data_IF_841231685286
#
_entry.id   IF_841231685286
#
_cell.length_a   1.000
_cell.length_b   1.000
_cell.length_c   1.000
_cell.angle_alpha   90.00
_cell.angle_beta   90.00
_cell.angle_gamma   90.00
#
_symmetry.space_group_name_H-M   'P 1'
#
loop_
_entity.id
_entity.type
_entity.pdbx_description
1 polymer ?
#
# COMPACT_ATOMS: atom_id res chain seq x y z
N UNK A 1 7.86 1.28 9.34
CA UNK A 1 6.81 1.91 10.19
C UNK A 1 5.53 1.20 10.15
N UNK A 2 4.94 1.14 8.83
CA UNK A 2 3.72 0.27 8.73
C UNK A 2 4.11 -1.48 8.82
N UNK A 3 3.45 -2.37 9.97
CA UNK A 3 3.80 -3.11 9.96
C UNK A 3 2.46 -4.62 10.22
N UNK A 4 2.51 -5.79 9.61
CA UNK A 4 1.85 -6.29 9.63
C UNK A 4 1.77 -7.70 10.91
N UNK A 5 0.32 -7.76 11.45
CA UNK A 5 -0.28 -7.72 13.01
C UNK A 5 -1.35 -9.17 12.51
N UNK A 6 -1.39 -9.11 11.29
CA UNK A 6 -2.59 -10.48 10.62
C UNK A 6 -2.08 -11.98 11.72
N UNK A 7 -0.82 -12.26 11.70
CA UNK A 7 -0.62 -13.19 12.75
C UNK A 7 -1.47 -13.14 14.22
N UNK A 8 -0.67 -12.09 14.63
CA UNK A 8 -1.65 -12.05 16.04
C UNK A 8 -3.17 -11.74 16.14
N UNK A 9 -3.80 -10.74 15.52
CA UNK A 9 -4.62 -10.70 15.38
C UNK A 9 -6.06 -12.23 14.66
N UNK A 10 -5.16 -13.37 14.39
CA UNK A 10 -5.72 -14.24 13.61
C UNK A 10 -6.07 -15.05 14.93
N UNK A 11 -5.18 -14.75 16.24
CA UNK A 11 -5.33 -15.52 17.64
C UNK A 11 -6.16 -14.67 18.53
N UNK A 12 -6.62 -13.30 17.75
CA UNK A 12 -7.39 -13.06 19.09
C UNK A 12 -8.80 -13.16 18.73
N UNK A 13 -9.94 -12.46 20.09
CA UNK A 13 -11.26 -13.37 19.79
C UNK A 13 -12.05 -11.73 19.30
N UNK A 14 -11.02 -10.60 18.80
CA UNK A 14 -12.01 -9.86 18.19
C UNK A 14 -12.63 -9.48 16.98
N UNK A 15 -13.76 -9.58 17.14
CA UNK A 15 -14.86 -9.76 15.93
C UNK A 15 -14.25 -8.71 14.40
N UNK A 16 -13.40 -7.95 14.99
CA UNK A 16 -13.68 -6.78 13.72
C UNK A 16 -12.54 -6.97 13.11
N UNK A 17 -11.03 -8.06 13.70
CA UNK A 17 -10.00 -8.79 13.49
C UNK A 17 -10.57 -9.80 12.67
N UNK A 18 -11.15 -10.50 13.08
CA UNK A 18 -11.72 -12.12 12.91
C UNK A 18 -12.45 -11.88 11.26
N UNK A 19 -13.53 -10.91 11.29
CA UNK A 19 -13.91 -10.68 10.18
C UNK A 19 -13.46 -10.28 9.14
N UNK A 20 -11.73 -9.04 9.10
CA UNK A 20 -11.22 -8.83 8.29
C UNK A 20 -10.36 -9.92 7.43
N UNK A 21 -10.15 -11.05 8.50
CA UNK A 21 -9.28 -12.25 8.01
C UNK A 21 -10.30 -13.39 7.48
N UNK A 22 -10.89 -13.55 7.56
CA UNK A 22 -12.28 -14.21 7.01
C UNK A 22 -12.69 -14.41 5.54
N UNK A 23 -12.37 -12.71 4.98
CA UNK A 23 -12.34 -11.97 3.81
C UNK A 23 -10.99 -11.98 2.80
N UNK A 24 -10.36 -12.50 3.62
CA UNK A 24 -8.51 -12.69 2.82
C UNK A 24 -8.39 -11.21 3.30
N UNK A 25 -8.57 -10.30 3.80
CA UNK A 25 -7.56 -9.50 4.35
C UNK A 25 -6.84 -8.97 5.35
N UNK A 26 -6.17 -8.27 5.59
CA UNK A 26 -4.91 -7.55 6.47
C UNK A 26 -5.45 -6.50 7.46
N UNK A 27 -4.16 -7.03 8.68
CA UNK A 27 -4.51 -6.05 9.60
C UNK A 27 -3.13 -5.89 10.02
N UNK A 28 -3.18 -4.60 9.64
CA UNK A 28 -1.63 -3.71 9.85
C UNK A 28 -1.83 -2.32 10.71
N UNK A 29 -0.32 -1.89 11.29
CA UNK A 29 -0.86 -0.71 12.40
C UNK A 29 0.47 0.12 12.34
N UNK A 30 0.69 1.25 13.19
CA UNK A 30 1.28 1.91 12.78
C UNK A 30 1.58 2.52 14.50
N UNK A 31 2.55 2.76 14.79
CA UNK A 31 2.89 3.95 16.47
C UNK A 31 2.44 5.25 16.10
N UNK A 32 1.98 6.05 16.90
CA UNK A 32 1.96 7.37 17.43
C UNK A 32 2.88 7.50 18.91
N UNK A 33 4.20 7.98 18.39
CA UNK A 33 4.58 8.18 19.68
C UNK A 33 4.03 9.32 21.02
N UNK A 34 4.30 8.99 21.99
CA UNK A 34 3.59 10.21 23.01
C UNK A 34 2.25 10.40 23.10
N UNK A 35 1.32 9.75 22.11
CA UNK A 35 -0.18 9.98 22.03
C UNK A 35 -1.31 9.40 22.75
N UNK A 36 -0.62 8.27 23.67
CA UNK A 36 -1.42 7.50 24.65
C UNK A 36 -2.57 8.50 25.45
N UNK A 37 -2.37 9.86 25.39
CA UNK A 37 -3.35 10.61 26.20
C UNK A 37 -4.26 10.98 25.71
N UNK A 38 -4.67 11.17 24.03
CA UNK A 38 -4.97 11.58 23.48
C UNK A 38 -6.64 11.52 24.01
N UNK A 39 -7.52 12.63 23.49
CA UNK A 39 -8.97 12.90 24.31
C UNK A 39 -9.55 12.10 22.82
N UNK A 40 -11.18 11.79 23.59
CA UNK A 40 -11.84 11.23 22.70
C UNK A 40 -12.29 11.92 21.43
N UNK A 41 -12.11 13.06 21.68
CA UNK A 41 -12.14 14.12 20.47
C UNK A 41 -11.21 13.43 19.10
N UNK A 42 -10.17 14.00 19.91
CA UNK A 42 -8.92 13.61 18.92
C UNK A 42 -9.20 11.95 18.06
N UNK A 43 -9.12 10.83 18.63
CA UNK A 43 -9.23 9.84 18.45
C UNK A 43 -10.70 9.58 17.28
N UNK A 44 -10.92 10.52 17.68
CA UNK A 44 -12.48 10.40 16.97
C UNK A 44 -12.42 10.88 15.18
N UNK A 45 -11.78 11.88 14.82
CA UNK A 45 -10.78 12.95 14.01
C UNK A 45 -10.60 11.79 13.53
N UNK A 46 -9.11 10.82 14.45
CA UNK A 46 -8.42 10.02 13.41
C UNK A 46 -9.30 8.72 12.81
N UNK A 47 -10.20 8.50 13.38
CA UNK A 47 -11.44 7.11 13.19
C UNK A 47 -12.08 7.47 12.07
N UNK A 48 -12.58 9.34 11.91
CA UNK A 48 -13.30 9.73 10.57
C UNK A 48 -12.25 9.97 9.13
N UNK A 49 -10.63 9.86 9.51
CA UNK A 49 -10.18 10.16 8.66
C UNK A 49 -9.99 8.73 8.06
N UNK A 50 -9.70 8.06 8.64
CA UNK A 50 -9.69 6.54 8.13
C UNK A 50 -10.90 6.03 7.24
N UNK A 51 -11.90 6.38 8.37
CA UNK A 51 -13.18 5.46 7.42
C UNK A 51 -13.59 6.61 5.88
N UNK A 52 -12.96 7.99 5.75
CA UNK A 52 -13.25 8.51 4.55
C UNK A 52 -12.39 7.91 4.14
N UNK A 53 -11.45 6.85 3.98
CA UNK A 53 -10.56 6.39 3.38
C UNK A 53 -11.12 5.11 2.80
N UNK A 54 -12.48 4.48 3.51
CA UNK A 54 -12.88 3.22 3.08
C UNK A 54 -12.68 2.23 4.60
N UNK A 55 -11.78 2.43 5.40
CA UNK A 55 -11.89 1.73 6.41
C UNK A 55 -13.60 2.28 7.37
N UNK A 56 -14.04 0.66 7.58
CA UNK A 56 -15.20 0.61 8.31
C UNK A 56 -14.60 1.08 9.48
N UNK A 57 -13.23 1.18 10.09
CA UNK A 57 -12.97 2.14 11.34
C UNK A 57 -11.50 2.21 12.27
N UNK A 58 -11.02 2.57 12.75
CA UNK A 58 -9.98 2.86 13.63
C UNK A 58 -9.90 2.17 14.52
N UNK A 59 -9.45 1.06 15.04
CA UNK A 59 -8.81 0.24 16.21
C UNK A 59 -7.52 1.16 17.07
N UNK A 60 -7.76 1.61 18.09
CA UNK A 60 -6.55 2.55 18.62
C UNK A 60 -6.61 2.09 20.22
N UNK A 61 -5.13 2.10 20.50
CA UNK A 61 -5.03 1.47 21.66
C UNK A 61 -3.53 2.33 22.39
N UNK A 62 -3.64 2.78 23.39
CA UNK A 62 -2.96 3.42 24.24
C UNK A 62 -2.33 2.98 25.20
N UNK A 63 -1.31 3.06 25.16
CA UNK A 63 -0.49 1.97 26.12
C UNK A 63 -0.13 3.38 27.32
N UNK A 64 -0.08 3.05 28.80
CA UNK A 64 -0.36 4.07 29.59
C UNK A 64 1.21 4.38 30.11
N UNK A 65 2.13 5.43 30.25
CA UNK A 65 2.94 6.18 30.36
C UNK A 65 3.43 5.53 32.10
N UNK A 66 2.93 5.46 32.75
CA UNK A 66 2.69 4.74 33.83
C UNK A 66 3.30 3.47 34.55
N UNK A 67 3.11 2.50 33.73
CA UNK A 67 3.15 1.12 33.60
C UNK A 67 4.91 1.18 33.74
N UNK A 68 5.69 2.33 32.74
CA UNK A 68 7.23 2.43 32.75
C UNK A 68 8.22 1.38 31.65
N UNK A 69 7.47 0.44 31.63
CA UNK A 69 7.20 -0.83 30.71
C UNK A 69 6.77 -1.59 30.16
N UNK A 70 6.74 -2.17 28.81
CA UNK A 70 5.94 -2.74 28.38
C UNK A 70 5.69 -4.26 29.54
N UNK A 71 6.73 -4.66 29.60
CA UNK A 71 6.73 -5.37 30.69
C UNK A 71 5.96 -5.31 32.06
N UNK A 72 5.78 -4.49 32.46
CA UNK A 72 4.68 -4.05 33.80
C UNK A 72 3.66 -3.58 33.58
N UNK A 73 3.01 -3.42 32.07
CA UNK A 73 1.94 -3.43 31.49
C UNK A 73 1.14 -4.36 32.06
N UNK A 74 0.01 -3.61 32.29
CA UNK A 74 -1.50 -4.22 33.17
C UNK A 74 -2.66 -4.29 32.18
N UNK A 75 -3.66 -5.15 31.65
CA UNK A 75 -4.91 -4.66 31.02
C UNK A 75 -5.70 -3.16 31.30
N UNK A 76 -5.79 -2.74 32.74
CA UNK A 76 -5.87 -1.75 33.48
C UNK A 76 -5.27 -0.58 32.68
N UNK A 77 -3.87 -0.52 32.24
CA UNK A 77 -2.89 0.57 31.68
C UNK A 77 -3.23 -0.32 30.39
N UNK A 78 -4.12 -0.50 29.60
CA UNK A 78 -4.12 -0.62 28.23
C UNK A 78 -5.96 0.48 27.69
N UNK A 79 -5.76 1.06 27.29
CA UNK A 79 -7.25 1.86 26.92
C UNK A 79 -7.43 1.58 25.29
N UNK A 80 -7.89 0.16 25.25
CA UNK A 80 -9.02 -0.15 23.80
C UNK A 80 -10.14 -0.47 23.68
N UNK A 81 -10.87 -0.76 22.55
CA UNK A 81 -12.32 -1.19 22.57
C UNK A 81 -11.85 -2.75 22.22
N UNK A 82 -10.53 -3.43 22.00
CA UNK A 82 -9.69 -4.86 21.72
C UNK A 82 -9.42 -4.84 22.78
N UNK A 83 -9.02 -4.05 23.98
CA UNK A 83 -7.88 -5.00 25.28
C UNK A 83 -8.56 -6.17 25.70
N UNK A 84 -10.12 -6.04 25.97
CA UNK A 84 -10.40 -7.01 26.30
C UNK A 84 -10.61 -8.60 25.64
N UNK A 85 -10.53 -8.25 24.45
CA UNK A 85 -10.35 -9.99 22.96
C UNK A 85 -8.85 -10.03 23.10
N UNK A 86 -8.05 -9.57 23.61
CA UNK A 86 -6.58 -9.37 23.27
C UNK A 86 -5.88 -10.07 24.66
N UNK A 87 -5.46 -11.19 25.15
CA UNK A 87 -4.04 -11.30 25.65
C UNK A 87 -3.43 -10.14 26.14
N UNK A 88 -2.91 -10.35 27.31
CA UNK A 88 -1.98 -9.21 27.61
C UNK A 88 -0.56 -9.53 26.95
N UNK A 89 0.19 -10.83 26.52
CA UNK A 89 1.08 -11.08 25.59
C UNK A 89 0.87 -10.69 24.28
N UNK A 90 -0.53 -10.85 23.36
CA UNK A 90 -0.92 -10.85 22.17
C UNK A 90 -0.69 -8.90 22.32
N UNK A 91 -0.79 -8.04 23.30
CA UNK A 91 -0.24 -6.47 23.65
C UNK A 91 0.62 -6.45 23.21
N UNK A 92 1.07 -6.65 24.35
CA UNK A 92 2.58 -6.83 24.16
C UNK A 92 3.52 -6.72 22.74
N UNK A 93 3.15 -8.40 22.30
CA UNK A 93 3.36 -8.33 21.23
C UNK A 93 3.42 -7.60 19.73
N UNK A 94 2.14 -6.73 19.44
CA UNK A 94 1.42 -6.23 19.00
C UNK A 94 2.29 -4.17 19.10
N UNK A 95 2.64 -4.03 20.10
CA UNK A 95 3.74 -2.94 20.77
C UNK A 95 4.66 -3.05 20.37
N UNK A 96 5.61 -4.57 20.56
CA UNK A 96 6.76 -4.54 20.19
C UNK A 96 6.98 -4.52 18.77
N UNK A 97 6.37 -5.47 17.97
CA UNK A 97 6.49 -5.51 16.38
C UNK A 97 6.08 -4.10 15.61
N UNK A 98 5.62 -2.99 16.40
CA UNK A 98 5.10 -1.99 15.86
C UNK A 98 6.52 -0.59 16.67
N UNK A 99 7.21 -0.92 17.34
CA UNK A 99 7.96 -0.40 17.91
C UNK A 99 7.63 0.50 19.03
N UNK A 100 6.68 0.53 19.51
CA UNK A 100 5.83 1.03 20.15
C UNK A 100 6.74 0.87 21.87
N UNK A 101 6.48 2.31 22.82
CA UNK A 101 7.00 2.15 24.35
C UNK A 101 5.17 2.57 24.80
N UNK A 102 5.48 2.24 26.44
CA UNK A 102 4.67 3.15 27.17
C UNK A 102 4.42 4.38 27.15
N UNK A 103 3.14 5.25 27.10
CA UNK A 103 3.01 6.39 26.55
C UNK A 103 2.47 7.09 25.22
N UNK A 104 2.98 6.04 24.14
CA UNK A 104 2.29 5.75 23.02
C UNK A 104 0.92 5.46 22.72
N UNK A 105 0.53 5.62 20.94
CA UNK A 105 -0.71 5.44 20.75
C UNK A 105 -0.44 4.07 19.47
N UNK A 106 -1.18 3.02 19.55
CA UNK A 106 -1.42 2.45 18.67
C UNK A 106 -2.20 2.22 18.00
N UNK A 107 -2.25 2.65 16.36
CA UNK A 107 -3.26 2.80 15.31
C UNK A 107 -3.22 1.41 14.10
N UNK A 108 -4.44 0.95 14.24
CA UNK A 108 -4.60 -0.47 13.28
C UNK A 108 -5.87 -0.22 13.03
N UNK A 109 -5.70 -0.89 11.92
CA UNK A 109 -6.39 -0.84 10.66
C UNK A 109 -6.61 -2.52 9.97
N UNK A 110 -8.38 -2.43 9.89
CA UNK A 110 -8.14 -3.78 9.61
C UNK A 110 -9.05 -4.20 8.28
N UNK A 111 -8.93 -5.01 7.27
CA UNK A 111 -9.66 -4.80 5.93
C UNK A 111 -9.41 -5.67 4.91
N UNK A 112 -9.92 -4.68 3.57
CA UNK A 112 -9.39 -5.64 2.31
C UNK A 112 -7.41 -4.68 2.04
N UNK A 113 -6.72 -5.39 1.97
CA UNK A 113 -5.08 -5.12 1.48
C UNK A 113 -4.69 -3.72 1.29
N UNK A 114 -5.40 -3.59 -0.01
CA UNK A 114 -5.10 -2.07 -0.98
C UNK A 114 -5.81 -0.99 0.04
N UNK A 115 -6.64 -1.17 0.94
CA UNK A 115 -7.24 0.20 1.63
C UNK A 115 -6.66 0.29 2.70
N UNK A 116 -6.32 -0.96 3.52
CA UNK A 116 -5.22 -1.38 4.99
C UNK A 116 -4.37 0.19 4.39
N UNK A 117 -3.49 -0.51 3.65
CA UNK A 117 -2.13 0.17 3.11
C UNK A 117 -2.39 2.04 2.81
N UNK A 118 -3.15 2.39 2.33
CA UNK A 118 -3.42 3.50 2.09
C UNK A 118 -4.10 4.49 3.43
N UNK A 119 -5.28 3.24 4.12
CA UNK A 119 -5.58 4.18 5.12
C UNK A 119 -4.23 4.49 6.09
N UNK A 120 -3.66 3.16 6.61
CA UNK A 120 -2.68 3.64 7.59
C UNK A 120 -1.38 4.22 6.52
N UNK A 121 -1.04 4.87 5.50
CA UNK A 121 -0.50 5.70 4.97
C UNK A 121 -0.02 7.62 5.11
N UNK A 122 -1.77 7.64 5.02
CA UNK A 122 -2.44 8.73 5.28
C UNK A 122 -2.27 9.11 6.72
N UNK A 123 -2.72 7.93 7.59
CA UNK A 123 -2.48 8.33 8.97
C UNK A 123 -1.27 8.39 9.72
N UNK A 124 -0.21 7.86 8.71
CA UNK A 124 1.47 8.04 9.30
C UNK A 124 1.50 9.26 9.05
N UNK A 125 0.97 9.82 7.49
CA UNK A 125 1.47 11.38 7.25
C UNK A 125 0.66 12.86 7.98
N UNK A 126 -0.42 12.33 8.54
CA UNK A 126 -1.02 12.93 9.42
C UNK A 126 -0.72 12.72 10.46
N UNK A 127 -0.57 12.02 11.32
CA UNK A 127 0.65 11.94 12.95
C UNK A 127 2.12 12.27 12.74
N UNK A 128 2.48 12.38 11.70
CA UNK A 128 4.00 13.48 11.32
C UNK A 128 3.98 14.54 11.47
N UNK A 129 3.09 15.09 10.52
CA UNK A 129 2.96 16.45 10.77
C UNK A 129 1.90 17.12 12.26
N UNK A 130 0.86 16.11 12.66
CA UNK A 130 0.65 16.53 14.05
C UNK A 130 1.39 16.56 14.90
N UNK A 131 2.73 15.75 14.93
CA UNK A 131 3.70 15.38 15.65
C UNK A 131 5.08 16.66 15.26
N UNK A 132 5.28 16.87 13.97
CA UNK A 132 5.94 17.34 13.68
C UNK A 132 7.39 16.64 13.68
N UNK A 133 7.02 15.50 12.82
CA UNK A 133 8.67 14.65 12.98
C UNK A 133 9.26 14.83 11.10
N UNK A 134 8.43 15.32 10.76
CA UNK A 134 9.15 15.54 9.39
C UNK A 134 9.87 17.02 9.51
N UNK A 135 11.00 16.91 8.72
CA UNK A 135 12.31 17.73 8.74
C UNK A 135 11.98 18.23 7.70
N UNK A 136 11.55 20.18 7.76
CA UNK A 136 10.84 20.88 6.80
C UNK A 136 12.20 21.19 5.84
N UNK A 137 13.53 21.15 6.25
CA UNK A 137 14.64 21.22 5.04
C UNK A 137 15.30 20.12 4.71
N UNK A 138 14.88 18.94 5.01
CA UNK A 138 14.75 17.73 4.41
C UNK A 138 14.58 17.37 3.02
N UNK A 139 15.20 17.53 1.85
CA UNK A 139 14.82 16.81 0.53
C UNK A 139 15.27 14.95 0.55
N UNK A 140 14.18 14.22 0.70
CA UNK A 140 14.27 12.88 0.80
C UNK A 140 13.67 12.42 -0.45
N UNK A 141 14.75 11.74 -1.30
CA UNK A 141 14.43 11.28 -2.56
C UNK A 141 14.12 9.71 -2.82
N UNK A 142 13.42 9.26 -3.94
CA UNK A 142 13.49 7.79 -3.61
C UNK A 142 13.07 7.14 -5.34
N UNK A 143 14.18 6.16 -5.46
CA UNK A 143 12.70 5.88 -6.75
C UNK A 143 11.94 4.52 -6.29
N UNK A 144 10.98 4.43 -6.99
CA UNK A 144 9.99 3.34 -6.11
C UNK A 144 10.37 2.56 -7.66
N UNK A 145 10.23 1.01 -7.99
CA UNK A 145 10.60 0.49 -8.92
C UNK A 145 9.98 -1.09 -8.64
N UNK A 146 9.60 -1.62 -9.82
CA UNK A 146 8.92 -3.14 -9.98
C UNK A 146 7.68 -3.24 -10.06
N UNK A 147 7.02 -2.31 -9.99
CA UNK A 147 5.68 -1.71 -9.81
C UNK A 147 4.98 -3.47 -10.84
N UNK A 148 3.61 -4.45 -10.62
CA UNK A 148 3.57 -4.70 -11.39
C UNK A 148 2.42 -4.07 -12.30
N UNK A 149 2.57 -5.27 -13.35
CA UNK A 149 2.63 -4.44 -15.22
C UNK A 149 0.97 -4.60 -15.36
N UNK A 150 0.60 -5.33 -14.65
CA UNK A 150 -1.27 -5.81 -15.01
C UNK A 150 -1.40 -5.53 -13.28
N UNK A 151 -3.02 -5.16 -13.34
CA UNK A 151 -3.92 -5.40 -12.65
C UNK A 151 -5.44 -6.13 -12.58
N UNK A 152 -5.82 -6.73 -12.19
CA UNK A 152 -7.22 -7.65 -12.19
C UNK A 152 -8.51 -6.41 -11.65
N UNK A 153 -9.01 -5.73 -12.97
CA UNK A 153 -10.17 -5.37 -12.60
C UNK A 153 -11.06 -5.99 -11.54
N UNK A 154 -11.67 -5.81 -10.79
CA UNK A 154 -12.56 -6.34 -9.74
C UNK A 154 -13.87 -5.78 -10.54
N UNK A 155 -14.32 -4.84 -11.45
CA UNK A 155 -15.31 -5.18 -11.56
C UNK A 155 -15.59 -5.04 -13.03
N UNK A 156 -14.44 -5.24 -14.14
CA UNK A 156 -14.89 -5.93 -15.35
C UNK A 156 -14.29 -7.55 -15.48
N UNK A 157 -13.82 -7.78 -14.26
CA UNK A 157 -13.25 -9.01 -14.48
C UNK A 157 -12.04 -9.55 -14.94
N UNK A 158 -11.56 -8.20 -16.16
CA UNK A 158 -10.00 -8.18 -16.92
C UNK A 158 -8.85 -7.63 -16.67
N UNK A 159 -7.87 -7.94 -17.40
CA UNK A 159 -6.94 -6.96 -17.06
C UNK A 159 -6.56 -5.71 -17.43
N UNK A 160 -6.29 -4.75 -16.79
CA UNK A 160 -5.84 -3.62 -16.78
C UNK A 160 -4.45 -3.21 -16.19
N UNK A 161 -4.11 -1.94 -17.42
CA UNK A 161 -2.67 -1.93 -17.10
C UNK A 161 -1.88 -1.07 -15.80
N UNK A 162 -1.09 -1.05 -15.05
CA UNK A 162 -0.87 -0.18 -14.07
C UNK A 162 -0.42 0.94 -14.71
N UNK A 163 -0.09 0.89 -15.01
CA UNK A 163 0.54 2.20 -15.71
C UNK A 163 0.21 2.63 -17.58
N UNK A 164 0.93 2.60 -18.53
CA UNK A 164 0.49 2.81 -19.93
C UNK A 164 0.71 1.68 -20.60
N UNK A 165 -0.39 0.97 -21.75
CA UNK A 165 -0.17 -0.63 -22.06
C UNK A 165 1.33 -0.51 -23.29
N UNK A 166 2.15 0.57 -23.50
CA UNK A 166 3.33 0.33 -23.77
C UNK A 166 4.98 0.02 -23.03
N UNK A 167 4.39 -0.38 -21.62
CA UNK A 167 5.34 -0.59 -20.55
C UNK A 167 5.93 -2.06 -20.87
N UNK A 168 7.31 -2.27 -20.93
CA UNK A 168 7.81 -3.59 -20.98
C UNK A 168 7.84 -3.94 -19.98
N UNK A 169 7.83 -5.44 -19.61
CA UNK A 169 7.69 -6.44 -18.57
C UNK A 169 9.19 -6.67 -18.44
N UNK A 170 9.61 -6.89 -17.32
CA UNK A 170 11.10 -7.60 -16.60
C UNK A 170 11.16 -8.54 -17.73
N UNK A 171 12.35 -8.58 -18.10
CA UNK A 171 12.73 -9.95 -19.17
C UNK A 171 12.58 -11.57 -18.60
N UNK A 172 12.73 -11.38 -17.26
CA UNK A 172 12.37 -12.71 -16.71
C UNK A 172 11.00 -12.90 -16.05
N UNK A 173 10.31 -12.20 -16.00
CA UNK A 173 8.82 -12.26 -16.39
C UNK A 173 7.92 -12.88 -17.69
N UNK A 174 8.41 -12.91 -18.48
CA UNK A 174 7.63 -12.45 -19.75
C UNK A 174 6.96 -13.93 -20.00
N UNK A 175 7.25 -15.21 -19.33
CA UNK A 175 6.80 -15.89 -19.69
C UNK A 175 5.52 -16.19 -18.83
N UNK A 176 5.59 -15.71 -17.48
CA UNK A 176 4.57 -15.44 -16.47
C UNK A 176 2.88 -14.31 -17.62
N UNK A 177 3.56 -14.09 -18.36
CA UNK A 177 2.52 -13.69 -19.19
C UNK A 177 1.46 -14.50 -19.97
N UNK A 178 1.73 -15.59 -19.55
CA UNK A 178 0.49 -16.53 -20.47
C UNK A 178 -0.16 -17.51 -18.94
N UNK A 179 0.39 -17.40 -17.93
CA UNK A 179 0.52 -18.11 -16.36
C UNK A 179 -0.05 -18.20 -15.28
N UNK A 180 0.73 -16.52 -15.45
CA UNK A 180 0.42 -15.37 -13.81
C UNK A 180 0.89 -14.42 -14.13
N UNK A 181 -0.31 -13.54 -14.91
CA UNK A 181 -0.03 -12.44 -15.40
C UNK A 181 0.29 -11.19 -14.21
N UNK A 182 -0.61 -11.79 -12.95
CA UNK A 182 -0.60 -10.92 -11.98
C UNK A 182 0.64 -11.09 -11.10
N UNK A 183 2.09 -11.52 -11.87
CA UNK A 183 3.27 -11.55 -11.09
C UNK A 183 4.32 -11.11 -11.77
N UNK A 184 3.92 -10.42 -12.96
CA UNK A 184 4.78 -10.08 -13.55
C UNK A 184 5.22 -8.28 -13.58
N UNK A 185 6.45 -8.09 -13.10
CA UNK A 185 7.08 -7.05 -13.36
C UNK A 185 7.56 -5.80 -13.65
N UNK A 186 6.56 -4.94 -14.28
CA UNK A 186 7.36 -3.73 -14.91
C UNK A 186 8.82 -2.85 -14.87
N UNK A 187 9.33 -2.81 -16.08
CA UNK A 187 10.35 -1.98 -16.26
C UNK A 187 9.76 -0.89 -15.89
N UNK A 188 8.61 -0.09 -14.90
CA UNK A 188 8.58 1.33 -14.89
C UNK A 188 9.45 1.70 -13.28
N UNK A 189 9.36 2.71 -13.46
CA UNK A 189 9.92 3.62 -11.98
C UNK A 189 9.20 5.04 -11.99
N UNK A 190 8.95 5.57 -10.80
CA UNK A 190 8.62 6.80 -9.95
C UNK A 190 9.69 6.93 -9.27
N UNK A 191 10.46 8.29 -9.80
CA UNK A 191 10.83 9.03 -8.33
C UNK A 191 9.94 10.10 -7.41
N UNK A 192 10.37 10.14 -6.58
CA UNK A 192 8.85 10.35 -5.37
C UNK A 192 10.30 11.78 -4.91
N UNK A 193 9.94 12.78 -4.32
CA UNK A 193 10.25 13.46 -3.35
C UNK A 193 9.62 13.92 -2.24
N UNK A 194 10.04 13.19 -0.55
CA UNK A 194 9.19 13.70 0.28
C UNK A 194 7.69 13.56 0.18
N UNK A 195 7.21 12.22 -0.71
CA UNK A 195 6.09 11.59 -0.43
C UNK A 195 5.37 12.29 -1.47
N UNK A 196 5.65 12.81 -2.57
CA UNK A 196 5.28 13.18 -3.98
C UNK A 196 6.03 12.66 -4.90
N UNK A 197 5.04 12.24 -6.41
CA UNK A 197 5.73 11.48 -7.20
C UNK A 197 6.02 13.20 -8.08
N UNK A 198 7.33 12.85 -8.36
CA UNK A 198 7.89 14.31 -9.29
C UNK A 198 7.98 13.94 -10.61
N UNK A 199 8.39 12.34 -10.94
CA UNK A 199 8.45 12.01 -12.03
C UNK A 199 8.13 10.57 -12.34
N UNK A 200 8.11 10.14 -13.70
CA UNK A 200 7.57 8.69 -13.44
C UNK A 200 7.86 7.96 -15.55
N UNK A 201 8.34 7.10 -15.00
CA UNK A 201 8.75 6.63 -17.16
C UNK A 201 9.05 5.11 -16.74
N UNK A 202 8.78 4.37 -17.81
CA UNK A 202 9.17 2.57 -18.10
C UNK A 202 10.14 2.82 -19.42
N UNK A 203 10.54 1.74 -19.52
CA UNK A 203 10.98 0.97 -20.44
C UNK A 203 9.83 0.62 -21.53
N UNK A 204 10.23 0.42 -22.81
CA UNK A 204 8.97 0.42 -23.64
C UNK A 204 9.17 -0.81 -24.24
N UNK A 205 7.96 -1.14 -25.07
CA UNK A 205 7.74 -2.36 -26.11
C UNK A 205 8.44 -2.46 -27.17
N UNK A 206 9.46 -2.55 -27.75
CA UNK A 206 9.74 -2.42 -28.87
C UNK A 206 9.41 -3.75 -30.47
N UNK A 207 8.75 -4.60 -29.97
CA UNK A 207 8.52 -5.78 -30.90
C UNK A 207 7.11 -5.70 -30.86
N UNK A 208 7.04 -6.30 -31.61
CA UNK A 208 5.25 -6.27 -32.50
C UNK A 208 4.25 -7.18 -31.71
N UNK A 209 5.42 -8.45 -31.46
CA UNK A 209 4.63 -9.63 -30.82
C UNK A 209 4.29 -9.74 -29.76
N UNK A 210 5.01 -9.08 -29.13
CA UNK A 210 4.87 -8.66 -27.22
C UNK A 210 4.20 -7.70 -26.92
N UNK A 211 4.15 -7.10 -28.31
CA UNK A 211 3.21 -5.54 -27.83
C UNK A 211 1.40 -6.29 -27.74
N UNK A 212 1.39 -6.95 -29.25
CA UNK A 212 0.13 -7.34 -29.58
C UNK A 212 -0.46 -8.50 -28.45
N UNK A 213 0.75 -9.22 -27.61
CA UNK A 213 0.21 -10.08 -26.51
C UNK A 213 -0.12 -9.60 -25.57
N UNK A 214 0.72 -8.16 -25.18
CA UNK A 214 -0.23 -7.49 -24.32
C UNK A 214 -1.46 -6.93 -24.47
N UNK A 215 -1.86 -6.01 -25.73
CA UNK A 215 -3.09 -5.71 -25.61
C UNK A 215 -4.10 -6.72 -25.90
N UNK A 216 -4.10 -8.35 -26.25
CA UNK A 216 -4.86 -9.36 -25.86
C UNK A 216 -5.51 -9.32 -24.33
N UNK A 217 -4.15 -8.90 -23.60
CA UNK A 217 -4.73 -9.60 -22.32
C UNK A 217 -5.08 -8.77 -21.57
N UNK A 218 -5.08 -7.39 -21.75
CA UNK A 218 -6.24 -6.10 -21.60
C UNK A 218 -7.57 -6.10 -22.63
N UNK A 219 -7.52 -7.18 -22.98
CA UNK A 219 -9.53 -7.47 -23.76
C UNK A 219 -9.31 -7.10 -25.13
N UNK A 220 -8.31 -6.56 -25.38
CA UNK A 220 -8.38 -6.01 -27.26
C UNK A 220 -8.82 -7.41 -28.31
N UNK A 221 -9.18 -6.92 -28.91
CA UNK A 221 -9.78 -7.63 -30.58
C UNK A 221 -8.27 -7.68 -31.34
N UNK A 222 -8.05 -8.68 -31.91
CA UNK A 222 -6.98 -8.46 -33.18
C UNK A 222 -7.31 -7.39 -34.50
N UNK A 223 -9.06 -7.11 -34.71
CA UNK A 223 -9.38 -6.02 -35.17
C UNK A 223 -9.04 -4.53 -34.55
N UNK A 224 -9.65 -4.30 -33.42
CA UNK A 224 -9.27 -3.11 -32.68
C UNK A 224 -7.49 -2.55 -32.59
N UNK A 225 -7.49 -3.86 -32.12
CA UNK A 225 -5.35 -3.58 -31.96
C UNK A 225 -4.98 -3.14 -33.48
N UNK A 226 -5.35 -3.33 -34.51
CA UNK A 226 -5.17 -3.20 -35.85
C UNK A 226 -5.64 -1.47 -36.51
N UNK A 227 -6.93 -1.64 -36.18
CA UNK A 227 -7.21 -0.40 -36.19
C UNK A 227 -6.84 0.87 -35.11
N UNK A 228 -6.59 0.64 -33.97
CA UNK A 228 -5.99 1.54 -33.35
C UNK A 228 -4.62 1.90 -33.03
N UNK A 229 -3.92 0.45 -33.54
CA UNK A 229 -2.06 0.55 -32.89
C UNK A 229 -1.77 -0.12 -33.78
N UNK A 230 -2.44 -0.13 -35.16
CA UNK A 230 -1.99 -0.97 -36.58
C UNK A 230 -0.65 -0.21 -37.40
N UNK A 231 -0.39 1.11 -37.17
CA UNK A 231 0.38 1.89 -37.57
C UNK A 231 2.08 1.56 -36.58
N UNK A 232 1.72 1.53 -35.63
CA UNK A 232 2.65 1.36 -34.28
C UNK A 232 3.43 0.37 -34.40
N UNK A 233 2.42 -0.63 -34.43
CA UNK A 233 3.35 -2.30 -34.48
C UNK A 233 3.88 -2.69 -35.71
N UNK A 234 3.32 -1.61 -37.03
CA UNK A 234 4.29 -1.73 -38.29
C UNK A 234 5.78 -1.01 -38.30
N UNK A 235 5.56 -0.26 -37.50
CA UNK A 235 6.71 0.50 -37.28
C UNK A 235 7.78 0.27 -36.14
N UNK A 236 7.28 -0.91 -35.41
CA UNK A 236 8.46 -1.89 -34.60
C UNK A 236 9.08 -2.83 -35.84
N UNK A 237 8.20 -3.38 -36.73
CA UNK A 237 8.48 -4.11 -37.88
C UNK A 237 9.69 -3.71 -38.77
N UNK A 238 9.73 -2.75 -38.88
CA UNK A 238 10.91 -1.54 -39.60
C UNK A 238 12.46 -1.44 -38.52
N UNK A 239 12.41 -2.02 -37.15
CA UNK A 239 13.60 -1.76 -36.60
C UNK A 239 13.71 -1.48 -35.31
N UNK A 240 12.35 -0.72 -34.80
CA UNK A 240 12.25 -0.24 -33.65
C UNK A 240 13.54 -0.58 -32.80
N UNK A 241 14.27 0.43 -32.47
CA UNK A 241 15.42 0.03 -31.07
C UNK A 241 14.66 -0.39 -29.83
N UNK A 242 15.24 -0.89 -28.94
CA UNK A 242 14.86 -0.76 -27.60
C UNK A 242 15.05 0.79 -26.81
N UNK A 243 14.03 1.14 -26.28
CA UNK A 243 13.86 2.93 -25.74
C UNK A 243 13.02 2.74 -24.48
N UNK A 244 13.17 4.25 -24.19
CA UNK A 244 12.49 4.29 -22.54
C UNK A 244 12.25 5.73 -22.71
N UNK A 245 11.59 6.41 -21.30
CA UNK A 245 11.70 7.53 -20.99
C UNK A 245 10.99 7.80 -20.20
N UNK A 246 10.90 8.89 -19.16
CA UNK A 246 10.42 9.57 -18.06
C UNK A 246 9.88 11.14 -18.50
N UNK A 247 9.17 11.16 -17.94
CA UNK A 247 8.16 12.63 -17.78
C UNK A 247 7.89 12.93 -16.35
N UNK A 248 8.26 14.61 -16.35
CA UNK A 248 8.23 14.93 -14.91
C UNK A 248 6.93 16.29 -14.74
N UNK A 249 6.56 15.90 -13.97
CA UNK A 249 5.36 17.13 -13.24
C UNK A 249 6.10 18.57 -12.71
N UNK A 250 5.80 19.46 -13.90
CA UNK A 250 6.85 20.70 -13.96
C UNK A 250 6.03 21.36 -12.82
N UNK A 251 4.81 21.38 -12.39
CA UNK A 251 4.30 22.09 -11.87
C UNK A 251 4.48 21.57 -10.41
N UNK A 252 4.30 20.35 -10.04
CA UNK A 252 4.85 19.74 -8.64
C UNK A 252 6.09 19.63 -8.24
#
# INVERSE_FOLDING_TARGET
>A
EIKDLTDIAAQSDFSVFRSALVGGGKVKGICAPGCATYSRSQLDELNKLAQGLGAEGLVTMSLAASAGSLSNLTVEMVRSVAAKFLTLDQIREIAERLGADVGDLLLIIAGKPEMVDMALGELRREMGHRLKLDDPHLLAFAFVVNFPLLKRSEEKGRWESMHHPFTAPRDEDVLLLDTAPEKVRAKHYDIICNGCEIAGGSLRIYTAELQRKIFRLLGYSDEEIKERFGHLLEAFDYGAPPHGGIAHGIDR
#
